data_IF_280576837711
#
_entry.id   IF_280576837711
#
_cell.length_a   1.000
_cell.length_b   1.000
_cell.length_c   1.000
_cell.angle_alpha   90.00
_cell.angle_beta   90.00
_cell.angle_gamma   90.00
#
_symmetry.space_group_name_H-M   'P 1'
#
loop_
_entity.id
_entity.type
_entity.pdbx_description
1 polymer ?
#
# COMPACT_ATOMS: atom_id res chain seq x y z
N UNK A 1 10.76 -6.55 -16.50
CA UNK A 1 11.88 -6.50 -15.09
C UNK A 1 11.62 -8.04 -15.34
N UNK A 2 13.08 -8.82 -15.32
CA UNK A 2 12.94 -9.69 -15.49
C UNK A 2 13.92 -10.29 -14.13
N UNK A 3 14.16 -11.41 -13.77
CA UNK A 3 14.53 -12.02 -12.75
C UNK A 3 16.27 -11.63 -11.85
N UNK A 4 16.78 -10.86 -13.06
CA UNK A 4 17.83 -10.68 -13.08
C UNK A 4 17.96 -9.03 -12.48
N UNK A 5 16.65 -8.59 -13.07
CA UNK A 5 16.89 -6.76 -12.64
C UNK A 5 16.96 -6.59 -11.47
N UNK A 6 15.92 -7.38 -10.55
CA UNK A 6 15.27 -7.53 -9.12
C UNK A 6 16.86 -7.36 -8.67
N UNK A 7 17.34 -8.58 -8.96
CA UNK A 7 18.31 -8.51 -7.65
C UNK A 7 19.78 -7.92 -8.17
N UNK A 8 20.07 -6.87 -9.06
CA UNK A 8 20.54 -5.94 -9.04
C UNK A 8 20.03 -4.83 -8.57
N UNK A 9 19.47 -4.30 -8.38
CA UNK A 9 18.26 -3.59 -7.59
C UNK A 9 18.51 -4.08 -5.35
N UNK A 10 18.08 -5.23 -5.71
CA UNK A 10 18.77 -5.75 -4.12
C UNK A 10 20.09 -5.52 -3.85
N UNK A 11 20.89 -5.79 -4.32
CA UNK A 11 22.46 -5.62 -4.40
C UNK A 11 22.81 -3.92 -4.14
N UNK A 12 22.22 -2.92 -5.30
CA UNK A 12 22.23 -1.87 -4.85
C UNK A 12 22.03 -1.33 -3.68
N UNK A 13 20.52 -1.53 -3.14
CA UNK A 13 19.93 -0.77 -2.27
C UNK A 13 20.99 -1.64 -0.78
N UNK A 14 21.69 -3.04 -0.90
CA UNK A 14 22.37 -3.36 0.12
C UNK A 14 23.80 -2.60 0.32
N UNK A 15 24.13 -1.99 -0.57
CA UNK A 15 25.36 -1.59 -0.63
C UNK A 15 25.40 0.62 -0.09
N UNK A 16 24.25 1.05 -0.14
CA UNK A 16 23.64 2.24 0.32
C UNK A 16 24.26 2.00 1.55
N UNK A 17 25.02 3.40 2.31
CA UNK A 17 25.31 4.53 3.30
C UNK A 17 23.73 4.06 3.78
N UNK A 18 24.14 4.08 5.50
CA UNK A 18 22.91 3.89 6.77
C UNK A 18 21.83 5.59 6.74
N UNK A 19 22.62 6.64 5.67
CA UNK A 19 22.05 7.68 5.72
C UNK A 19 21.30 7.66 4.29
N UNK A 20 21.50 6.99 3.33
CA UNK A 20 21.39 6.81 1.83
C UNK A 20 20.18 5.98 1.95
N UNK A 21 20.09 4.78 2.71
CA UNK A 21 19.09 3.96 3.24
C UNK A 21 17.95 4.36 4.18
N UNK A 22 18.41 5.19 4.64
CA UNK A 22 17.29 6.07 5.69
C UNK A 22 16.37 7.20 4.72
N UNK A 23 16.76 7.76 3.48
CA UNK A 23 16.68 8.55 2.03
C UNK A 23 15.50 7.74 1.51
N UNK A 24 16.25 6.40 1.27
CA UNK A 24 15.50 5.72 0.42
C UNK A 24 14.29 5.00 0.89
N UNK A 25 14.41 4.59 2.46
CA UNK A 25 13.29 4.23 2.68
C UNK A 25 12.14 5.21 3.17
N UNK A 26 12.69 6.52 3.50
CA UNK A 26 10.81 7.29 3.50
C UNK A 26 10.80 7.64 2.17
N UNK A 27 11.27 7.74 0.76
CA UNK A 27 10.98 8.08 -0.41
C UNK A 27 10.34 6.67 -0.81
N UNK A 28 10.60 5.32 -0.48
CA UNK A 28 9.99 4.45 -0.91
C UNK A 28 8.88 4.21 -0.68
N UNK A 29 8.14 4.29 1.14
CA UNK A 29 7.10 4.44 1.64
C UNK A 29 6.08 5.45 0.98
N UNK A 30 6.43 6.54 0.65
CA UNK A 30 5.43 7.69 0.03
C UNK A 30 5.39 6.85 -1.45
N UNK A 31 6.49 6.35 -2.26
CA UNK A 31 6.26 5.94 -3.66
C UNK A 31 5.03 4.53 -3.57
N UNK A 32 5.32 3.63 -2.64
CA UNK A 32 4.48 2.43 -2.01
C UNK A 32 3.15 3.07 -2.17
N UNK A 33 3.00 3.93 -1.18
CA UNK A 33 1.45 4.44 -0.59
C UNK A 33 0.94 5.33 -2.02
N UNK A 34 1.18 6.05 -2.65
CA UNK A 34 1.09 6.21 -4.26
C UNK A 34 0.54 5.09 -4.93
N UNK A 35 0.96 4.31 -4.94
CA UNK A 35 0.81 2.88 -5.60
C UNK A 35 -0.37 2.30 -4.98
N UNK A 36 -0.50 2.13 -3.80
CA UNK A 36 -1.80 1.68 -3.02
C UNK A 36 -2.96 2.13 -3.28
N UNK A 37 -2.72 3.61 -3.22
CA UNK A 37 -4.22 4.68 -3.20
C UNK A 37 -4.34 4.60 -4.90
N UNK A 38 -3.52 4.49 -5.91
CA UNK A 38 -4.17 4.27 -7.26
C UNK A 38 -4.47 2.87 -7.12
N UNK A 39 -4.54 1.83 -6.77
CA UNK A 39 -5.09 0.35 -6.72
C UNK A 39 -6.70 0.37 -6.12
N UNK A 40 -6.20 0.80 -4.99
CA UNK A 40 -7.39 1.14 -4.08
C UNK A 40 -8.48 2.04 -4.96
N UNK A 41 -8.23 3.28 -5.45
CA UNK A 41 -9.18 3.84 -6.22
C UNK A 41 -9.82 2.89 -7.37
N UNK A 42 -8.71 2.17 -7.71
CA UNK A 42 -9.34 1.22 -9.25
C UNK A 42 -9.90 0.15 -8.44
N UNK A 43 -9.63 -0.49 -7.42
CA UNK A 43 -10.53 -1.37 -6.87
C UNK A 43 -12.06 -0.67 -6.73
N UNK A 44 -12.39 0.88 -5.65
CA UNK A 44 -13.41 1.37 -5.87
C UNK A 44 -14.10 1.77 -6.64
N UNK A 45 -13.45 1.96 -7.87
CA UNK A 45 -14.20 2.09 -9.00
C UNK A 45 -14.91 1.44 -9.72
N UNK A 46 -14.19 -0.13 -9.20
CA UNK A 46 -14.38 -1.27 -9.98
C UNK A 46 -15.72 -1.91 -8.92
N UNK A 47 -16.34 -1.47 -8.25
CA UNK A 47 -16.83 -1.68 -7.31
C UNK A 47 -16.42 -3.45 -6.26
N UNK A 48 -15.42 -3.36 -6.54
CA UNK A 48 -14.53 -4.68 -5.41
C UNK A 48 -15.01 -4.70 -4.61
N UNK A 49 -14.86 -3.12 -3.45
CA UNK A 49 -15.18 -2.93 -2.45
C UNK A 49 -16.62 -3.47 -2.03
N UNK A 50 -17.46 -2.98 -2.87
CA UNK A 50 -18.43 -2.98 -2.27
C UNK A 50 -19.53 -3.53 -1.20
N UNK A 51 -19.34 -4.81 -1.24
CA UNK A 51 -19.57 -6.07 -0.39
C UNK A 51 -19.06 -5.63 0.99
N UNK A 52 -17.98 -5.27 1.17
CA UNK A 52 -17.21 -4.06 2.09
C UNK A 52 -17.55 -3.76 2.94
N UNK A 53 -17.88 -2.22 1.90
CA UNK A 53 -19.03 -0.93 2.62
C UNK A 53 -20.18 -1.36 2.91
N UNK A 54 -21.08 -2.11 1.98
CA UNK A 54 -22.61 -2.68 2.56
C UNK A 54 -22.43 -3.53 3.82
N UNK A 55 -21.40 -4.52 4.25
CA UNK A 55 -21.30 -4.66 5.84
C UNK A 55 -20.80 -4.02 6.35
N UNK A 56 -19.78 -2.78 6.24
CA UNK A 56 -19.74 -2.03 7.72
C UNK A 56 -20.83 -1.18 8.00
N UNK A 57 -21.80 -0.58 6.67
CA UNK A 57 -22.74 -0.18 6.90
C UNK A 57 -23.95 -0.80 7.81
N UNK A 58 -24.06 -1.99 7.86
CA UNK A 58 -25.00 -2.62 8.35
C UNK A 58 -24.61 -2.98 9.43
N UNK A 59 -23.14 -3.29 10.17
CA UNK A 59 -22.58 -3.21 11.39
C UNK A 59 -22.77 -2.04 12.22
N UNK A 60 -22.62 -0.89 11.90
CA UNK A 60 -22.76 0.33 12.29
C UNK A 60 -24.56 0.65 12.78
N UNK A 61 -25.04 0.62 11.80
CA UNK A 61 -26.43 0.36 11.83
C UNK A 61 -26.99 -0.84 13.18
N UNK A 62 -26.41 -1.55 13.29
CA UNK A 62 -26.71 -2.63 14.14
C UNK A 62 -25.97 -2.33 15.76
N UNK A 63 -24.99 -1.32 15.91
CA UNK A 63 -24.16 -1.02 17.11
C UNK A 63 -23.15 -1.94 17.05
N UNK A 64 -22.86 -2.34 16.10
CA UNK A 64 -21.38 -3.63 16.47
C UNK A 64 -20.03 -2.85 16.23
N UNK A 65 -20.38 -1.39 15.94
CA UNK A 65 -18.88 -0.75 15.83
C UNK A 65 -18.68 0.18 17.23
N UNK A 66 -17.31 0.38 17.76
CA UNK A 66 -16.82 1.08 18.30
C UNK A 66 -16.36 2.56 18.04
N UNK A 67 -16.37 3.05 18.81
CA UNK A 67 -15.50 4.51 18.57
C UNK A 67 -13.85 3.83 18.47
N UNK A 68 -13.04 4.90 17.99
CA UNK A 68 -11.77 5.17 17.58
C UNK A 68 -10.87 5.58 18.66
#
# INVERSE_FOLDING_TARGET
>A
MNKSDLGEIERAVSQLSSEDLAKFRTWFAEFDAANWDRQFEADVAAGRLDALADKALKDLQQGNCTDL
#
